data_IF_450821667311
#
_entry.id   IF_450821667311
#
_cell.length_a   1.000
_cell.length_b   1.000
_cell.length_c   1.000
_cell.angle_alpha   90.00
_cell.angle_beta   90.00
_cell.angle_gamma   90.00
#
_symmetry.space_group_name_H-M   'P 1'
#
loop_
_entity.id
_entity.type
_entity.pdbx_description
1 polymer ?
#
# COMPACT_ATOMS: atom_id res chain seq x y z
N UNK A 1 -2.75 28.47 -8.48
CA UNK A 1 -3.35 29.52 -7.79
C UNK A 1 -4.35 28.88 -7.72
N UNK A 2 -4.33 28.35 -6.51
CA UNK A 2 -5.72 27.42 -5.69
C UNK A 2 -6.95 29.00 -5.07
N UNK A 3 -7.79 29.61 -5.95
CA UNK A 3 -8.68 30.25 -5.00
C UNK A 3 -9.41 29.76 -4.06
N UNK A 4 -8.47 29.21 -2.50
CA UNK A 4 -9.23 28.98 -1.79
C UNK A 4 -10.21 29.81 -1.25
N UNK A 5 -12.10 29.25 -1.29
CA UNK A 5 -12.60 29.94 -0.89
C UNK A 5 -12.70 29.78 0.58
N UNK A 6 -13.29 31.37 1.02
CA UNK A 6 -13.16 31.14 2.53
C UNK A 6 -14.28 30.07 3.06
N UNK A 7 -13.57 29.33 4.36
CA UNK A 7 -13.60 29.09 5.33
C UNK A 7 -15.15 28.86 5.60
N UNK A 8 -16.40 27.96 5.45
CA UNK A 8 -17.66 28.35 5.47
C UNK A 8 -17.66 27.85 6.92
N UNK A 9 -18.54 28.17 7.83
CA UNK A 9 -19.24 27.88 9.10
C UNK A 9 -20.28 26.42 8.94
N UNK A 10 -20.71 25.70 10.00
CA UNK A 10 -21.29 24.84 9.85
C UNK A 10 -23.11 25.16 9.41
N UNK A 11 -23.31 26.43 9.93
CA UNK A 11 -24.84 27.11 9.74
C UNK A 11 -24.89 27.62 8.42
N UNK A 12 -23.71 27.71 7.83
CA UNK A 12 -23.95 28.20 6.09
C UNK A 12 -23.78 26.85 5.26
N UNK A 13 -22.92 26.18 5.87
CA UNK A 13 -23.09 24.96 4.90
C UNK A 13 -24.65 24.33 5.32
N UNK A 14 -24.87 24.46 6.71
CA UNK A 14 -26.35 23.71 6.67
C UNK A 14 -27.47 24.40 5.47
N UNK A 15 -27.56 25.92 5.08
CA UNK A 15 -28.44 26.39 4.77
C UNK A 15 -28.54 25.91 3.17
N UNK A 16 -27.00 25.34 2.56
CA UNK A 16 -27.18 25.20 1.22
C UNK A 16 -27.23 23.79 0.83
N UNK A 17 -28.13 23.01 1.92
CA UNK A 17 -28.74 21.15 2.35
C UNK A 17 -29.58 21.49 1.53
N UNK A 18 -29.93 20.07 0.83
CA UNK A 18 -31.23 20.07 0.40
C UNK A 18 -32.34 19.78 1.78
N UNK A 19 -33.43 20.40 1.89
CA UNK A 19 -34.16 19.81 2.83
C UNK A 19 -36.06 19.00 2.26
N UNK A 20 -36.27 18.67 3.06
CA UNK A 20 -37.25 17.69 3.34
C UNK A 20 -38.70 18.33 3.43
N UNK A 21 -39.58 18.04 3.06
CA UNK A 21 -41.12 18.84 3.17
C UNK A 21 -41.59 18.81 4.32
N UNK A 22 -41.36 18.50 5.31
CA UNK A 22 -41.22 19.25 6.94
C UNK A 22 -40.26 19.76 7.40
N UNK A 23 -39.51 20.20 6.76
CA UNK A 23 -38.78 21.43 7.15
C UNK A 23 -37.38 21.28 7.92
N UNK A 24 -36.81 19.89 7.91
CA UNK A 24 -35.44 19.20 8.42
C UNK A 24 -34.83 18.76 7.16
N UNK A 25 -33.55 18.58 7.31
CA UNK A 25 -32.30 18.40 6.48
C UNK A 25 -32.47 17.21 5.94
N UNK A 26 -32.59 16.51 4.49
CA UNK A 26 -32.76 15.61 3.87
C UNK A 26 -31.60 14.59 4.47
N UNK A 27 -31.89 13.34 4.78
CA UNK A 27 -30.77 12.32 4.34
C UNK A 27 -30.12 11.85 3.01
N UNK A 28 -30.00 12.51 2.40
CA UNK A 28 -29.17 12.16 0.77
C UNK A 28 -27.43 12.12 0.82
N UNK A 29 -27.53 11.23 0.52
CA UNK A 29 -26.00 11.26 -0.49
C UNK A 29 -25.67 12.32 -0.97
N UNK A 30 -25.98 13.35 -1.56
CA UNK A 30 -25.45 14.81 -1.64
C UNK A 30 -25.32 15.80 -0.44
N UNK A 31 -25.92 15.26 0.55
CA UNK A 31 -25.95 16.44 1.58
C UNK A 31 -25.11 16.09 2.23
N UNK A 32 -25.03 14.66 2.82
CA UNK A 32 -23.48 14.14 3.51
C UNK A 32 -22.30 14.69 2.59
N UNK A 33 -22.03 14.56 1.37
CA UNK A 33 -21.23 14.95 0.26
C UNK A 33 -20.84 16.31 0.36
N UNK A 34 -22.08 16.98 0.15
CA UNK A 34 -21.29 18.31 0.45
C UNK A 34 -20.76 18.68 1.86
N UNK A 35 -21.47 18.58 3.55
CA UNK A 35 -20.83 18.33 4.35
C UNK A 35 -18.86 17.97 4.49
N UNK A 36 -18.75 17.17 3.64
CA UNK A 36 -17.50 16.19 3.86
C UNK A 36 -16.42 17.35 2.95
N UNK A 37 -17.13 17.74 1.78
CA UNK A 37 -16.39 18.59 1.24
C UNK A 37 -16.11 19.99 1.39
N UNK A 38 -17.34 20.84 2.40
CA UNK A 38 -16.99 22.18 2.73
C UNK A 38 -16.60 22.34 4.37
N UNK A 39 -17.41 21.02 4.84
CA UNK A 39 -16.96 22.06 6.23
C UNK A 39 -15.51 21.79 6.74
N UNK A 40 -15.12 22.41 7.39
CA UNK A 40 -13.45 22.89 7.84
C UNK A 40 -12.96 22.03 8.13
N UNK A 41 -13.66 21.35 8.78
CA UNK A 41 -13.31 20.06 9.96
C UNK A 41 -12.90 18.57 9.06
N UNK A 42 -14.04 18.44 8.11
CA UNK A 42 -13.30 17.25 6.78
C UNK A 42 -13.32 17.37 5.77
N UNK A 43 -13.00 18.96 5.17
CA UNK A 43 -12.28 18.96 3.87
C UNK A 43 -11.23 18.26 3.71
N UNK A 44 -11.29 17.06 2.63
CA UNK A 44 -9.57 16.55 2.55
C UNK A 44 -9.32 15.97 3.60
N UNK A 45 -9.96 15.85 4.52
CA UNK A 45 -9.65 14.59 5.68
C UNK A 45 -9.22 13.17 5.50
N UNK A 46 -10.27 12.67 4.45
CA UNK A 46 -10.28 11.52 3.84
C UNK A 46 -9.89 11.14 2.90
N UNK A 47 -9.24 9.96 2.56
CA UNK A 47 -8.55 10.09 1.22
C UNK A 47 -8.34 8.40 1.17
N UNK A 48 -8.30 7.92 0.02
CA UNK A 48 -8.55 6.51 -0.28
C UNK A 48 -6.70 5.95 -0.12
N UNK A 49 -6.14 5.33 0.22
CA UNK A 49 -4.78 5.04 0.16
C UNK A 49 -4.53 4.15 -0.49
N UNK A 50 -3.95 3.74 -2.35
CA UNK A 50 -4.01 3.03 -3.14
C UNK A 50 -2.81 1.56 -2.28
N UNK A 51 -2.48 1.93 -2.00
CA UNK A 51 -1.24 0.73 -1.45
C UNK A 51 -2.04 -0.12 -0.16
N UNK A 52 -2.99 0.25 0.27
CA UNK A 52 -3.28 -1.11 1.54
C UNK A 52 -4.94 -0.89 1.33
N UNK A 53 -5.79 0.05 -0.01
CA UNK A 53 -7.12 0.13 -0.29
C UNK A 53 -8.10 0.34 0.52
N UNK A 54 -7.59 1.07 1.79
CA UNK A 54 -7.90 1.61 2.73
C UNK A 54 -8.62 2.91 3.16
N UNK A 55 -9.40 3.44 3.56
CA UNK A 55 -9.48 4.75 3.56
C UNK A 55 -8.59 5.31 4.56
N UNK A 56 -7.82 6.62 4.62
CA UNK A 56 -7.18 6.90 5.60
C UNK A 56 -8.19 8.98 6.02
N UNK A 57 -7.73 8.88 7.43
CA UNK A 57 -8.33 10.22 7.84
C UNK A 57 -6.39 11.20 7.90
N UNK A 58 -6.27 11.30 7.17
CA UNK A 58 -5.35 12.47 7.04
C UNK A 58 -4.79 14.12 7.42
N UNK A 59 -5.94 14.18 8.62
CA UNK A 59 -6.23 15.38 9.62
C UNK A 59 -6.31 15.14 10.99
N UNK A 60 -5.92 16.14 12.17
CA UNK A 60 -7.19 15.90 13.40
C UNK A 60 -8.51 16.28 12.95
N UNK A 61 -9.26 15.49 13.62
CA UNK A 61 -10.68 15.63 13.69
C UNK A 61 -11.12 16.26 14.81
N UNK A 62 -10.03 16.39 15.88
CA UNK A 62 -10.75 16.67 17.69
C UNK A 62 -10.78 15.34 18.42
N UNK A 63 -10.48 14.02 17.73
CA UNK A 63 -10.67 13.05 19.07
C UNK A 63 -9.29 12.21 18.83
N UNK A 64 -8.81 11.56 19.82
CA UNK A 64 -7.44 10.88 20.06
C UNK A 64 -7.90 9.58 18.78
N UNK A 65 -6.94 9.18 18.53
CA UNK A 65 -6.62 8.37 17.08
C UNK A 65 -5.24 7.76 17.39
N UNK A 66 -5.38 6.37 17.23
CA UNK A 66 -4.02 5.36 17.06
C UNK A 66 -4.06 5.12 15.98
N UNK A 67 -4.95 5.21 14.97
CA UNK A 67 -4.66 5.03 13.60
C UNK A 67 -5.07 5.90 12.63
N UNK A 68 -3.84 5.69 11.43
CA UNK A 68 -4.43 7.09 10.18
C UNK A 68 -5.50 6.33 9.84
N UNK A 69 -6.00 4.93 9.36
CA UNK A 69 -7.07 4.22 8.61
C UNK A 69 -8.27 4.75 9.59
N UNK A 70 -9.49 5.05 8.48
CA UNK A 70 -10.84 5.21 9.25
C UNK A 70 -10.90 3.97 9.88
N UNK A 71 -11.62 4.03 11.17
CA UNK A 71 -12.04 2.69 12.17
C UNK A 71 -13.68 3.10 12.74
N UNK A 72 -14.10 1.76 13.09
CA UNK A 72 -15.36 1.78 13.62
C UNK A 72 -15.94 2.99 14.79
N UNK A 73 -14.89 3.02 15.20
CA UNK A 73 -14.85 4.21 16.29
C UNK A 73 -14.52 5.81 15.74
N UNK A 74 -13.94 5.89 14.49
CA UNK A 74 -14.25 6.97 14.12
C UNK A 74 -15.41 6.91 13.49
N UNK A 75 -16.25 6.37 12.64
CA UNK A 75 -17.56 6.38 12.05
C UNK A 75 -18.51 6.60 12.92
N UNK A 76 -18.54 6.66 14.59
CA UNK A 76 -19.88 6.68 15.59
C UNK A 76 -19.24 8.45 15.49
N UNK A 77 -17.83 8.55 15.19
CA UNK A 77 -17.58 10.28 15.76
C UNK A 77 -18.48 11.05 14.74
N UNK A 78 -17.43 10.79 13.36
CA UNK A 78 -18.42 11.39 12.38
C UNK A 78 -19.56 11.21 12.25
N UNK A 79 -20.64 10.32 12.55
CA UNK A 79 -22.26 10.15 12.53
C UNK A 79 -22.58 11.02 13.59
N UNK A 80 -22.01 11.08 14.70
CA UNK A 80 -22.49 11.76 15.71
C UNK A 80 -21.97 13.55 15.59
N UNK A 81 -21.03 14.04 14.92
CA UNK A 81 -21.00 15.28 14.68
C UNK A 81 -21.78 15.52 13.23
N UNK A 82 -22.27 14.59 12.38
CA UNK A 82 -23.23 14.92 11.14
C UNK A 82 -25.12 15.17 12.14
N UNK A 83 -24.96 14.19 12.98
CA UNK A 83 -26.24 14.15 13.83
C UNK A 83 -26.47 15.76 14.59
N UNK A 84 -25.60 16.24 15.34
CA UNK A 84 -25.87 16.97 16.02
C UNK A 84 -25.61 18.63 15.16
N UNK A 85 -24.79 18.16 14.39
CA UNK A 85 -24.28 19.73 13.31
C UNK A 85 -25.22 19.90 11.82
N UNK A 86 -25.49 18.50 11.64
CA UNK A 86 -26.35 18.83 10.55
C UNK A 86 -28.00 17.98 10.07
N UNK A 87 -27.97 17.24 11.32
CA UNK A 87 -29.63 16.33 11.10
C UNK A 87 -29.01 15.29 10.21
N UNK A 88 -27.76 14.99 10.19
CA UNK A 88 -27.90 13.77 8.60
C UNK A 88 -27.53 12.63 9.72
N UNK A 89 -28.28 11.59 9.73
CA UNK A 89 -28.37 10.48 10.69
C UNK A 89 -28.34 9.13 10.37
N UNK A 90 -28.41 9.24 8.81
CA UNK A 90 -28.33 8.02 7.78
C UNK A 90 -27.24 7.23 7.65
N UNK A 91 -26.36 6.04 8.27
CA UNK A 91 -25.14 5.85 8.17
C UNK A 91 -24.97 5.31 7.18
N UNK A 92 -25.62 4.44 6.28
CA UNK A 92 -25.28 3.83 4.93
C UNK A 92 -25.26 4.98 4.41
N UNK A 93 -25.64 5.92 3.97
CA UNK A 93 -25.62 7.12 3.17
C UNK A 93 -23.85 7.91 3.45
N UNK A 94 -23.86 8.16 5.28
CA UNK A 94 -22.70 8.81 5.38
C UNK A 94 -21.56 7.80 5.07
N UNK A 95 -21.69 6.26 4.94
CA UNK A 95 -20.42 5.61 4.37
C UNK A 95 -20.51 5.76 3.23
N UNK A 96 -21.35 5.91 2.02
CA UNK A 96 -21.53 6.34 0.63
C UNK A 96 -20.90 7.50 0.37
N UNK A 97 -20.99 8.31 1.09
CA UNK A 97 -20.42 9.60 0.65
C UNK A 97 -19.11 9.57 1.30
N UNK A 98 -18.44 9.62 2.15
CA UNK A 98 -17.21 8.91 3.17
C UNK A 98 -16.38 8.01 1.76
N UNK A 99 -16.38 6.96 1.72
CA UNK A 99 -16.17 6.21 0.23
C UNK A 99 -15.78 6.75 -1.53
N UNK A 100 -16.88 7.88 -1.78
CA UNK A 100 -17.17 8.82 -2.81
C UNK A 100 -15.31 9.75 -2.37
N UNK A 101 -15.79 10.75 -1.36
CA UNK A 101 -14.90 11.90 -1.07
C UNK A 101 -13.06 11.41 -1.19
N UNK A 102 -13.38 9.99 -0.16
CA UNK A 102 -12.07 9.45 0.07
C UNK A 102 -11.37 8.90 -1.73
N UNK A 103 -11.99 8.48 -2.39
CA UNK A 103 -12.02 8.23 -3.75
C UNK A 103 -11.64 8.92 -5.35
N UNK A 104 -12.65 10.43 -4.32
CA UNK A 104 -11.69 11.87 -4.76
C UNK A 104 -10.26 12.62 -4.68
N UNK A 105 -10.06 12.06 -3.57
CA UNK A 105 -8.61 12.10 -3.03
C UNK A 105 -8.23 11.22 -2.86
N UNK A 106 -7.72 10.53 -3.73
CA UNK A 106 -6.87 8.85 -3.95
C UNK A 106 -5.49 9.59 -3.70
N UNK A 107 -5.13 8.73 -3.13
CA UNK A 107 -3.19 9.11 -2.54
C UNK A 107 -2.48 7.81 -2.81
N UNK A 108 -1.03 7.34 -3.39
CA UNK A 108 -0.40 6.80 -2.95
C UNK A 108 0.71 6.88 -2.08
N UNK A 109 1.14 6.42 -1.25
CA UNK A 109 2.04 6.87 0.04
C UNK A 109 3.66 6.61 -0.68
N UNK A 110 3.76 5.46 -0.89
CA UNK A 110 5.12 5.54 -1.98
C UNK A 110 5.43 6.14 -2.98
N UNK A 111 4.62 6.50 -3.84
CA UNK A 111 4.52 7.43 -5.29
C UNK A 111 4.39 8.86 -4.59
N UNK A 112 3.85 9.06 -3.32
CA UNK A 112 3.77 10.48 -2.95
C UNK A 112 5.49 10.51 -2.60
N UNK A 113 6.53 9.67 -1.46
CA UNK A 113 7.57 9.81 -1.23
C UNK A 113 8.27 9.33 -2.33
N UNK A 114 8.28 9.06 -3.27
CA UNK A 114 9.41 8.56 -4.71
C UNK A 114 9.42 10.07 -5.38
N UNK A 115 8.20 10.87 -5.56
CA UNK A 115 8.12 11.68 -6.52
C UNK A 115 8.69 13.18 -5.49
N UNK A 116 8.97 13.56 -4.28
CA UNK A 116 9.61 14.11 -4.10
C UNK A 116 10.81 14.05 -3.33
N UNK A 117 11.57 12.91 -4.05
CA UNK A 117 12.57 12.89 -3.71
C UNK A 117 13.99 13.66 -4.17
N UNK A 118 15.16 13.97 -3.71
CA UNK A 118 15.56 14.49 -4.88
C UNK A 118 17.35 13.92 -4.49
N UNK A 119 18.02 13.84 -5.70
CA UNK A 119 19.17 13.24 -6.37
C UNK A 119 20.15 14.18 -5.97
N UNK A 120 21.26 13.57 -4.64
CA UNK A 120 22.00 14.46 -4.15
C UNK A 120 23.42 14.15 -4.89
N UNK A 121 23.31 13.55 -6.04
CA UNK A 121 24.45 13.24 -7.66
C UNK A 121 25.35 12.10 -6.52
N UNK A 122 24.83 11.81 -5.45
CA UNK A 122 25.85 10.60 -5.07
C UNK A 122 25.55 8.97 -5.71
N UNK A 123 26.17 8.27 -6.50
CA UNK A 123 26.07 7.23 -6.90
C UNK A 123 26.11 5.79 -5.95
N UNK A 124 24.95 6.21 -4.93
CA UNK A 124 24.63 4.50 -3.64
C UNK A 124 24.77 3.39 -4.54
N UNK A 125 23.92 3.30 -5.67
CA UNK A 125 22.76 1.72 -6.21
C UNK A 125 24.41 0.66 -6.64
N UNK A 126 25.42 1.17 -6.74
CA UNK A 126 26.74 0.83 -7.27
C UNK A 126 27.48 -0.31 -5.95
N UNK A 127 27.43 0.53 -5.53
CA UNK A 127 28.05 -0.27 -3.71
C UNK A 127 27.26 -0.26 -2.78
N UNK A 128 26.20 -0.20 -2.53
CA UNK A 128 25.00 -0.64 -1.41
C UNK A 128 25.42 -2.23 -0.95
N UNK A 129 24.82 -3.17 -2.16
CA UNK A 129 25.16 -4.61 -1.36
C UNK A 129 26.72 -4.68 -1.10
N UNK A 130 27.69 -4.02 -1.38
CA UNK A 130 29.03 -4.21 -1.01
C UNK A 130 28.54 -3.57 0.68
N UNK A 131 28.82 -2.15 0.76
CA UNK A 131 28.67 -1.63 1.93
C UNK A 131 27.71 -1.90 2.98
N UNK A 132 26.60 -2.97 2.58
CA UNK A 132 25.96 -2.56 3.74
C UNK A 132 25.84 -4.60 4.01
N UNK A 133 26.23 -5.16 3.20
CA UNK A 133 26.62 -6.66 3.45
C UNK A 133 27.48 -7.23 2.72
N UNK A 134 28.46 -6.27 2.76
CA UNK A 134 30.10 -7.16 2.22
C UNK A 134 29.99 -7.40 1.03
N UNK A 135 28.87 -7.44 -0.13
CA UNK A 135 28.83 -8.30 -1.37
C UNK A 135 29.91 -8.25 -2.51
N UNK A 136 30.21 -8.86 -3.64
CA UNK A 136 31.14 -8.35 -4.56
C UNK A 136 31.15 -6.93 -5.36
N UNK A 137 31.91 -6.39 -5.63
CA UNK A 137 31.66 -5.01 -6.42
C UNK A 137 31.98 -4.95 -7.97
N UNK A 138 31.58 -6.25 -8.13
CA UNK A 138 31.28 -6.26 -9.80
C UNK A 138 30.15 -6.12 -10.38
N UNK A 139 30.04 -5.85 -11.85
CA UNK A 139 29.02 -5.18 -12.62
C UNK A 139 27.73 -6.02 -12.27
N UNK A 140 27.81 -7.57 -12.04
CA UNK A 140 26.55 -8.40 -11.92
C UNK A 140 25.73 -7.75 -10.42
N UNK A 141 26.44 -7.95 -9.66
CA UNK A 141 25.81 -7.33 -8.29
C UNK A 141 25.43 -6.02 -8.27
N UNK A 142 25.66 -4.91 -9.23
CA UNK A 142 25.41 -3.76 -9.21
C UNK A 142 24.22 -3.64 -10.18
N UNK A 143 23.94 -3.99 -11.27
CA UNK A 143 22.83 -4.61 -12.44
C UNK A 143 21.55 -5.58 -11.54
N UNK A 144 21.88 -6.57 -10.51
CA UNK A 144 20.89 -7.26 -9.77
C UNK A 144 20.00 -5.94 -9.01
N UNK A 145 20.99 -5.48 -7.78
CA UNK A 145 20.34 -4.58 -7.60
C UNK A 145 19.81 -3.42 -8.03
N UNK A 146 19.93 -3.04 -9.11
CA UNK A 146 19.40 -2.16 -10.24
C UNK A 146 18.07 -1.89 -10.65
N UNK A 147 18.22 -3.48 -11.35
CA UNK A 147 17.12 -4.33 -11.81
C UNK A 147 15.71 -4.14 -11.04
N UNK A 148 16.25 -5.14 -9.25
CA UNK A 148 15.63 -4.99 -8.45
C UNK A 148 14.98 -3.80 -8.21
N UNK A 149 15.76 -2.62 -8.05
CA UNK A 149 14.92 -1.26 -7.62
C UNK A 149 14.00 -0.85 -8.34
N UNK A 150 14.29 -1.16 -10.07
CA UNK A 150 13.73 -0.37 -10.88
C UNK A 150 11.86 -1.11 -11.03
N UNK A 151 12.53 -2.36 -10.97
CA UNK A 151 11.08 -2.89 -10.69
C UNK A 151 10.49 -3.43 -9.71
N UNK A 152 10.71 -2.28 -8.48
CA UNK A 152 10.44 -1.63 -7.22
C UNK A 152 9.15 -0.43 -7.86
N UNK A 153 10.27 0.66 -8.20
CA UNK A 153 9.63 1.49 -8.98
C UNK A 153 8.46 1.67 -9.66
N UNK A 154 8.78 0.26 -10.74
CA UNK A 154 8.06 -0.11 -11.76
C UNK A 154 6.62 -0.44 -11.20
N UNK A 155 6.45 -1.52 -10.21
CA UNK A 155 5.34 -1.68 -9.91
C UNK A 155 4.13 -0.96 -8.78
N UNK A 156 4.88 0.07 -8.17
CA UNK A 156 4.55 1.39 -7.81
C UNK A 156 3.62 2.33 -8.54
N UNK A 157 4.26 2.53 -9.74
CA UNK A 157 3.97 3.61 -10.35
C UNK A 157 3.09 3.10 -11.59
N UNK A 158 3.29 1.71 -12.28
CA UNK A 158 2.09 0.75 -12.66
C UNK A 158 1.90 -0.12 -12.52
N UNK A 159 1.06 -0.65 -11.55
CA UNK A 159 0.63 -1.60 -10.79
C UNK A 159 0.02 -2.77 -11.56
N UNK A 160 0.72 -3.82 -11.29
CA UNK A 160 0.27 -5.18 -12.42
C UNK A 160 1.37 -5.24 -13.76
N UNK A 161 1.60 -4.14 -13.53
CA UNK A 161 3.29 -4.62 -14.49
C UNK A 161 3.79 -6.08 -14.84
N UNK A 162 4.57 -6.49 -15.18
CA UNK A 162 4.80 -7.93 -15.82
C UNK A 162 6.67 -7.70 -14.89
N UNK A 163 6.74 -8.10 -13.83
CA UNK A 163 7.97 -8.50 -12.91
C UNK A 163 8.21 -9.83 -12.62
N UNK A 164 8.59 -10.55 -12.71
CA UNK A 164 8.64 -11.59 -11.85
C UNK A 164 10.14 -12.41 -11.46
N UNK A 165 11.35 -11.43 -11.27
CA UNK A 165 12.53 -11.29 -11.24
C UNK A 165 12.56 -10.83 -9.18
N UNK A 166 13.12 -11.87 -8.56
CA UNK A 166 13.27 -11.59 -6.86
C UNK A 166 15.50 -11.60 -6.50
N UNK A 167 15.27 -10.79 -6.34
CA UNK A 167 16.66 -10.47 -5.62
C UNK A 167 16.71 -11.39 -4.22
N UNK A 168 17.91 -12.15 -3.94
CA UNK A 168 18.26 -13.45 -3.23
C UNK A 168 19.42 -13.13 -2.60
N UNK A 169 19.55 -12.59 -1.06
CA UNK A 169 21.11 -12.23 -1.07
C UNK A 169 21.14 -13.66 -0.04
N UNK A 170 22.21 -13.83 -0.64
CA UNK A 170 22.99 -15.34 0.49
C UNK A 170 23.86 -14.68 1.38
N UNK A 171 23.88 -15.74 2.26
CA UNK A 171 25.39 -15.12 3.50
C UNK A 171 24.88 -15.29 5.11
N UNK A 172 25.95 -15.06 5.43
CA UNK A 172 25.84 -15.90 7.00
C UNK A 172 24.55 -15.42 7.76
N UNK A 173 24.35 -16.27 8.82
CA UNK A 173 23.32 -15.80 9.96
C UNK A 173 23.74 -14.59 10.66
N UNK A 174 22.53 -13.53 10.57
CA UNK A 174 23.08 -12.54 11.13
C UNK A 174 23.70 -11.15 10.72
N UNK A 175 23.81 -11.51 9.08
CA UNK A 175 24.71 -10.40 8.31
C UNK A 175 23.76 -9.53 7.90
N UNK A 176 22.53 -9.30 8.21
CA UNK A 176 21.47 -8.06 8.09
C UNK A 176 20.67 -8.10 6.83
N UNK A 177 20.65 -9.22 6.06
CA UNK A 177 19.86 -9.36 4.71
C UNK A 177 18.45 -8.61 5.06
N UNK A 178 17.53 -9.28 6.05
CA UNK A 178 16.31 -9.12 6.25
C UNK A 178 16.13 -7.15 6.66
N UNK A 179 17.32 -6.92 7.28
CA UNK A 179 17.10 -5.47 8.03
C UNK A 179 17.56 -4.40 6.80
N UNK A 180 18.18 -5.00 5.41
CA UNK A 180 18.48 -4.46 4.43
C UNK A 180 16.80 -3.88 3.42
N UNK A 181 16.44 -4.86 3.60
CA UNK A 181 14.99 -5.09 2.88
C UNK A 181 14.06 -4.44 3.47
N UNK A 182 14.11 -4.07 4.97
CA UNK A 182 13.41 -3.69 5.98
C UNK A 182 13.69 -1.82 5.03
N UNK A 183 14.69 -1.86 5.68
CA UNK A 183 15.10 -0.12 5.41
C UNK A 183 14.82 0.26 4.25
N UNK A 184 15.23 -1.22 2.91
CA UNK A 184 14.89 -0.36 1.51
C UNK A 184 13.44 0.13 1.39
N UNK A 185 12.55 -0.79 1.87
CA UNK A 185 11.58 -0.24 1.83
C UNK A 185 10.81 1.23 2.43
N UNK A 186 11.88 2.16 3.22
CA UNK A 186 12.12 3.09 3.50
C UNK A 186 11.21 3.37 4.34
N UNK A 187 9.95 2.95 5.00
CA UNK A 187 9.16 2.77 5.91
C UNK A 187 8.78 1.52 6.74
N UNK A 188 8.54 1.05 7.87
CA UNK A 188 8.60 -0.43 7.98
C UNK A 188 6.92 -1.26 8.14
N UNK A 189 6.13 0.18 7.71
CA UNK A 189 4.73 -0.78 7.47
C UNK A 189 4.91 -0.84 5.72
N UNK A 190 5.77 -0.53 4.86
CA UNK A 190 5.75 -1.02 3.93
C UNK A 190 7.00 -2.40 3.47
N UNK A 191 7.04 -2.81 4.62
CA UNK A 191 8.06 -4.13 4.52
C UNK A 191 7.25 -5.01 4.96
N UNK A 192 7.04 -6.11 4.37
CA UNK A 192 6.76 -7.70 5.18
C UNK A 192 7.99 -8.96 4.99
N UNK A 193 7.79 -10.03 6.13
CA UNK A 193 8.15 -10.93 5.73
C UNK A 193 7.45 -12.00 6.58
N UNK A 194 6.07 -11.73 6.35
CA UNK A 194 4.88 -12.87 6.84
C UNK A 194 4.66 -13.73 5.76
N UNK A 195 5.08 -13.52 4.61
CA UNK A 195 4.84 -14.86 3.26
C UNK A 195 5.63 -15.89 3.72
N UNK A 196 4.52 -16.72 4.63
CA UNK A 196 4.93 -18.12 4.89
C UNK A 196 4.34 -18.95 3.71
N UNK A 197 3.14 -18.77 3.12
CA UNK A 197 2.48 -20.00 2.15
C UNK A 197 1.98 -19.03 0.87
N UNK A 198 2.20 -19.67 -0.24
CA UNK A 198 2.06 -19.29 -1.54
C UNK A 198 0.35 -19.26 -2.11
N UNK A 199 -0.05 -20.43 -1.59
CA UNK A 199 -1.45 -21.11 -1.64
C UNK A 199 -2.32 -20.46 -0.61
N UNK A 200 -2.47 -19.66 -0.02
CA UNK A 200 -2.97 -19.31 0.74
C UNK A 200 -3.97 -18.15 0.20
N UNK A 201 -5.75 -18.62 0.09
CA UNK A 201 -6.70 -18.04 -0.16
C UNK A 201 -6.10 -16.41 0.23
N UNK A 202 -5.79 -16.15 1.72
CA UNK A 202 -5.51 -14.98 1.74
C UNK A 202 -4.27 -14.36 1.56
N UNK A 203 -3.61 -14.74 0.55
CA UNK A 203 -2.12 -14.00 0.16
C UNK A 203 -2.21 -12.77 -0.16
N UNK A 204 -3.55 -12.63 -0.59
CA UNK A 204 -3.25 -11.05 -1.18
C UNK A 204 -3.48 -10.03 -0.11
N UNK A 205 -4.06 -10.61 1.30
CA UNK A 205 -3.90 -9.59 2.36
C UNK A 205 -2.56 -9.84 3.39
N UNK A 206 -1.58 -10.52 2.49
CA UNK A 206 -0.42 -10.55 3.04
C UNK A 206 0.49 -9.63 2.14
N UNK A 207 0.04 -9.35 0.94
CA UNK A 207 0.47 -8.62 0.02
C UNK A 207 0.27 -6.85 0.06
N UNK A 208 -1.26 -7.05 0.50
CA UNK A 208 -2.11 -5.53 0.38
C UNK A 208 -1.30 -4.43 1.27
N UNK A 209 -0.68 -2.93 1.31
CA UNK A 209 -0.17 -1.95 2.25
C UNK A 209 2.01 -2.55 1.91
N UNK A 210 2.29 -3.41 1.27
CA UNK A 210 3.42 -3.84 1.35
C UNK A 210 4.33 -3.62 -0.12
N UNK A 211 5.35 -2.69 -0.04
CA UNK A 211 5.99 -2.98 -0.94
C UNK A 211 7.10 -3.32 -1.01
N UNK A 212 7.75 -3.68 -0.45
CA UNK A 212 8.84 -4.95 -0.99
C UNK A 212 8.94 -5.97 0.63
N UNK A 213 8.65 -7.28 0.15
CA UNK A 213 8.47 -8.54 0.66
C UNK A 213 9.53 -9.43 0.11
N UNK A 214 10.04 -9.86 2.20
CA UNK A 214 10.86 -10.96 2.10
C UNK A 214 10.85 -12.34 2.43
N UNK A 215 10.66 -13.05 1.03
CA UNK A 215 10.41 -14.79 0.94
C UNK A 215 12.04 -15.48 1.81
N UNK A 216 12.11 -15.36 3.34
CA UNK A 216 13.26 -15.75 3.67
C UNK A 216 13.19 -17.58 4.21
N UNK A 217 12.14 -17.85 4.68
CA UNK A 217 11.84 -19.52 4.90
C UNK A 217 11.94 -20.35 3.71
N UNK A 218 11.34 -19.38 2.38
CA UNK A 218 10.51 -20.64 1.36
C UNK A 218 11.88 -20.45 0.70
N UNK A 219 13.15 -20.20 0.39
CA UNK A 219 14.66 -20.08 -0.27
C UNK A 219 15.05 -21.54 0.84
N UNK A 220 15.15 -21.38 1.80
CA UNK A 220 15.68 -22.45 2.89
C UNK A 220 15.38 -23.33 2.50
N UNK A 221 14.24 -24.01 2.23
CA UNK A 221 13.60 -25.07 2.17
C UNK A 221 13.37 -25.63 0.94
N UNK A 222 14.09 -24.56 -0.23
CA UNK A 222 13.44 -25.22 -1.30
C UNK A 222 13.97 -26.06 -2.00
N UNK A 223 13.14 -26.66 -2.99
CA UNK A 223 12.72 -28.16 -3.90
C UNK A 223 12.54 -27.57 -5.25
N UNK A 224 12.90 -29.06 -5.97
CA UNK A 224 12.11 -28.55 -7.01
C UNK A 224 10.59 -28.08 -7.67
N UNK A 225 10.24 -28.59 -6.39
CA UNK A 225 8.73 -28.44 -6.36
C UNK A 225 8.40 -27.55 -5.88
N UNK A 226 8.86 -26.09 -5.17
CA UNK A 226 8.50 -25.35 -4.48
C UNK A 226 8.82 -24.18 -5.02
N UNK A 227 10.41 -24.19 -6.23
CA UNK A 227 10.95 -23.44 -6.84
C UNK A 227 9.86 -23.14 -8.04
N UNK A 228 9.24 -24.50 -8.67
CA UNK A 228 8.16 -23.76 -9.66
C UNK A 228 6.91 -23.10 -9.32
N UNK A 229 6.52 -23.23 -8.12
CA UNK A 229 5.45 -22.81 -7.15
C UNK A 229 6.32 -21.01 -6.72
N UNK A 230 7.16 -20.78 -6.64
CA UNK A 230 7.51 -19.35 -6.20
C UNK A 230 7.86 -18.88 -7.85
N UNK A 231 8.21 -19.59 -8.88
CA UNK A 231 8.45 -18.77 -10.26
C UNK A 231 7.02 -18.75 -10.54
N UNK A 232 5.81 -19.17 -10.66
CA UNK A 232 4.42 -18.98 -10.72
C UNK A 232 4.10 -18.22 -10.19
N UNK A 233 4.14 -18.18 -8.52
CA UNK A 233 3.70 -16.59 -8.12
C UNK A 233 4.27 -15.69 -7.96
N UNK A 234 5.80 -15.57 -8.35
CA UNK A 234 6.24 -14.23 -8.93
C UNK A 234 5.79 -13.96 -10.54
N UNK A 235 5.67 -14.47 -10.81
CA UNK A 235 4.99 -14.26 -12.48
C UNK A 235 3.79 -13.76 -12.67
N UNK A 236 2.85 -13.59 -11.45
CA UNK A 236 1.53 -13.41 -11.32
C UNK A 236 1.94 -11.79 -11.19
N UNK A 237 0.80 -11.01 -12.50
CA UNK A 237 0.71 -9.31 -12.42
C UNK A 237 -0.48 -9.04 -11.26
N UNK A 238 -1.62 -9.86 -10.84
CA UNK A 238 -2.56 -9.80 -9.77
C UNK A 238 -2.79 -10.97 -9.19
N UNK A 239 -3.48 -10.72 -8.18
CA UNK A 239 -4.44 -11.42 -6.81
C UNK A 239 -6.05 -11.27 -7.74
N UNK A 240 -6.96 -12.34 -7.97
CA UNK A 240 -8.19 -12.32 -7.81
C UNK A 240 -8.52 -12.30 -6.22
N UNK A 241 -8.70 -11.34 -6.04
CA UNK A 241 -9.38 -11.23 -4.51
C UNK A 241 -10.57 -11.03 -3.90
N UNK A 242 -11.79 -11.72 -3.24
CA UNK A 242 -12.89 -10.70 -2.80
C UNK A 242 -12.71 -10.02 -0.97
N UNK A 243 -12.84 -8.74 -1.03
CA UNK A 243 -12.32 -8.63 0.04
C UNK A 243 -13.80 -8.72 0.85
N UNK A 244 -14.00 -9.34 2.02
CA UNK A 244 -15.29 -8.95 3.10
C UNK A 244 -16.42 -7.67 2.48
N UNK A 245 -17.45 -8.45 2.76
CA UNK A 245 -18.84 -7.83 2.40
C UNK A 245 -18.61 -6.98 1.47
N UNK A 246 -17.72 -7.37 -0.06
CA UNK A 246 -17.74 -6.46 -1.30
C UNK A 246 -18.31 -7.71 -1.83
N UNK A 247 -19.23 -7.60 -2.85
CA UNK A 247 -20.30 -8.47 -3.68
C UNK A 247 -19.52 -9.66 -4.30
N UNK A 248 -18.95 -9.25 -5.39
CA UNK A 248 -17.88 -9.85 -6.43
C UNK A 248 -16.47 -9.88 -5.85
N UNK A 249 -15.58 -11.01 -6.12
CA UNK A 249 -14.02 -10.78 -6.47
C UNK A 249 -13.92 -9.73 -7.33
N UNK A 250 -12.48 -9.14 -6.88
CA UNK A 250 -11.84 -8.07 -7.94
C UNK A 250 -10.38 -8.18 -8.28
N UNK A 251 -10.30 -7.81 -9.28
CA UNK A 251 -8.99 -8.32 -9.83
C UNK A 251 -7.79 -7.09 -9.40
N UNK A 252 -6.83 -7.63 -8.30
CA UNK A 252 -5.80 -6.70 -7.51
C UNK A 252 -4.84 -7.15 -7.96
N UNK A 253 -4.21 -5.66 -8.58
CA UNK A 253 -2.83 -5.38 -9.20
C UNK A 253 -1.48 -4.94 -8.28
N UNK A 254 -0.61 -6.38 -8.34
CA UNK A 254 0.07 -6.27 -7.88
C UNK A 254 1.27 -4.74 -7.82
N UNK A 255 1.42 -4.58 -6.85
CA UNK A 255 2.01 -3.21 -6.20
C UNK A 255 3.75 -3.24 -5.62
N UNK A 256 3.89 -4.46 -5.52
CA UNK A 256 4.78 -5.01 -4.61
C UNK A 256 6.39 -5.78 -5.00
N UNK A 257 7.12 -5.95 -5.17
CA UNK A 257 8.74 -7.19 -5.50
C UNK A 257 8.79 -8.16 -4.17
N UNK A 258 9.47 -8.99 -4.82
CA UNK A 258 9.80 -9.86 -3.70
C UNK A 258 11.67 -9.92 -3.44
N UNK A 259 11.77 -10.01 -2.14
CA UNK A 259 13.33 -10.28 -1.76
C UNK A 259 13.85 -11.65 -1.27
N UNK A 260 14.28 -12.57 -1.77
CA UNK A 260 14.96 -13.81 -1.11
C UNK A 260 15.86 -13.83 -0.03
N UNK A 261 15.99 -13.75 1.05
CA UNK A 261 17.61 -14.63 1.76
C UNK A 261 17.33 -15.65 2.44
N UNK A 262 18.85 -16.15 2.38
CA UNK A 262 19.21 -17.17 2.80
C UNK A 262 20.91 -17.47 3.23
N UNK A 263 20.29 -18.69 4.31
CA UNK A 263 21.91 -18.86 4.24
C UNK A 263 23.02 -19.83 3.89
N UNK A 264 22.18 -20.72 2.60
CA UNK A 264 22.41 -21.67 1.88
C UNK A 264 22.93 -21.83 0.56
N UNK A 265 23.92 -21.42 0.21
CA UNK A 265 24.92 -21.38 -1.43
C UNK A 265 24.20 -22.39 -2.45
N UNK A 266 23.94 -23.01 -1.95
CA UNK A 266 23.49 -24.48 -2.85
C UNK A 266 21.87 -24.09 -2.88
N UNK A 267 20.88 -22.99 -2.74
CA UNK A 267 19.81 -22.69 -2.29
C UNK A 267 18.70 -22.96 -4.04
N UNK A 268 19.36 -22.77 -5.19
CA UNK A 268 19.56 -22.86 -6.63
C UNK A 268 19.39 -24.58 -6.83
N UNK A 269 18.36 -25.37 -7.20
CA UNK A 269 18.81 -26.93 -7.50
C UNK A 269 19.64 -26.62 -9.08
N UNK A 270 20.87 -27.34 -10.08
CA UNK A 270 21.50 -27.22 -10.49
C UNK A 270 20.75 -27.21 -12.12
N UNK A 271 19.38 -27.54 -12.10
CA UNK A 271 19.06 -27.78 -12.94
C UNK A 271 18.76 -26.70 -14.58
N UNK A 272 19.47 -26.70 -15.26
CA UNK A 272 19.97 -26.01 -16.68
C UNK A 272 19.25 -25.26 -17.46
N UNK A 273 17.90 -25.22 -17.00
CA UNK A 273 16.60 -24.78 -17.70
C UNK A 273 16.05 -23.69 -16.31
N UNK A 274 16.14 -22.43 -16.83
CA UNK A 274 15.49 -21.17 -16.21
C UNK A 274 14.89 -21.06 -14.79
N UNK A 275 16.45 -20.89 -14.09
CA UNK A 275 16.34 -19.74 -13.10
C UNK A 275 16.60 -18.13 -13.27
N UNK A 276 16.09 -18.03 -14.00
CA UNK A 276 16.21 -16.38 -14.60
C UNK A 276 15.46 -15.17 -13.87
N UNK A 277 14.00 -16.15 -13.00
CA UNK A 277 13.58 -15.47 -11.88
C UNK A 277 14.41 -14.70 -10.51
N UNK A 278 15.91 -15.69 -10.13
CA UNK A 278 16.40 -15.68 -9.13
C UNK A 278 17.31 -14.68 -9.08
N UNK A 279 17.82 -14.04 -8.92
CA UNK A 279 19.15 -13.07 -8.76
C UNK A 279 20.21 -13.11 -7.52
N UNK A 280 21.06 -14.47 -7.26
CA UNK A 280 21.61 -15.06 -6.27
C UNK A 280 22.56 -13.31 -5.74
#
# INVERSE_FOLDING_TARGET
MDTMEPAQTPEEIRETLEGTQKGGVKNSIRNCLTVFQRDPLFRGALRLNLLTEQIDIVKPLGWERTSTTLTDMDMNYLLLYLEENYGLISEKKVQSAIKIVANENRYHPVRDYLNNLQWDGTERIRYALHHFLGADTDEYTYEALKLFLMGAIRRVFRPGSKFEVMLCLVGGQGAGKSTFFRLLAGRDEWFSDDLKKLDDENVYRKLQGHWIIEMSEMIATANAKSIEEIKSFLSRQKETYKVPYETHPADRLRQCVFGGTTNRQDFLPRDRTGNRRFLP
#
